data_IF_104808326042
#
_entry.id   IF_104808326042
#
_cell.length_a   1.000
_cell.length_b   1.000
_cell.length_c   1.000
_cell.angle_alpha   90.00
_cell.angle_beta   90.00
_cell.angle_gamma   90.00
#
_symmetry.space_group_name_H-M   'P 1'
#
loop_
_entity.id
_entity.type
_entity.pdbx_description
1 polymer ?
#
# COMPACT_ATOMS: atom_id res chain seq x y z
N UNK A 1 18.05 1.82 -3.48
CA UNK A 1 16.42 1.19 -2.62
C UNK A 1 16.31 2.33 -1.97
N UNK A 2 14.59 2.64 -2.67
CA UNK A 2 13.80 4.01 -2.62
C UNK A 2 12.70 3.55 -1.18
N UNK A 3 12.33 4.14 -0.28
CA UNK A 3 11.16 4.68 0.32
C UNK A 3 9.66 3.90 -0.40
N UNK A 4 9.84 3.79 -1.66
CA UNK A 4 8.50 3.19 -2.26
C UNK A 4 8.60 1.53 -2.42
N UNK A 5 9.44 1.06 -2.23
CA UNK A 5 9.80 -0.47 -2.54
C UNK A 5 9.99 -0.67 -1.07
N UNK A 6 10.30 -0.37 0.04
CA UNK A 6 9.87 -0.81 1.53
C UNK A 6 8.56 -0.72 2.16
N UNK A 7 7.85 0.12 1.36
CA UNK A 7 6.27 0.73 1.93
C UNK A 7 5.61 -0.56 0.69
N UNK A 8 5.70 -0.73 -0.35
CA UNK A 8 5.67 -1.92 -0.92
C UNK A 8 5.79 -3.19 -0.72
N UNK A 9 7.07 -3.79 -0.35
CA UNK A 9 7.46 -4.43 0.52
C UNK A 9 6.29 -4.75 1.62
N UNK A 10 6.06 -3.69 2.42
CA UNK A 10 5.13 -4.36 3.77
C UNK A 10 3.59 -4.23 3.51
N UNK A 11 3.44 -3.84 2.26
CA UNK A 11 1.90 -3.70 1.89
C UNK A 11 2.10 -5.52 1.41
N UNK A 12 2.41 -6.08 0.84
CA UNK A 12 2.74 -7.18 -0.17
C UNK A 12 2.30 -8.41 1.40
N UNK A 13 3.18 -7.88 2.46
CA UNK A 13 3.06 -8.84 3.64
C UNK A 13 1.38 -9.16 4.00
N UNK A 14 0.85 -8.28 3.69
CA UNK A 14 -0.81 -8.25 3.85
C UNK A 14 -1.72 -9.52 3.67
N UNK A 15 -2.19 -10.74 4.25
CA UNK A 15 -2.75 -11.65 3.44
C UNK A 15 -3.58 -11.06 2.88
N UNK A 16 -4.04 -12.08 1.82
CA UNK A 16 -4.75 -11.10 0.43
C UNK A 16 -4.43 -10.24 -0.31
N UNK A 17 -3.23 -9.71 -0.13
CA UNK A 17 -2.53 -9.12 -1.20
C UNK A 17 -2.35 -9.71 -2.43
N UNK A 18 -2.51 -9.17 -3.61
CA UNK A 18 -2.43 -9.93 -4.67
C UNK A 18 -1.46 -9.56 -5.35
N UNK A 19 -0.85 -8.06 -5.45
CA UNK A 19 -0.05 -7.19 -6.29
C UNK A 19 0.13 -5.92 -5.63
N UNK A 20 0.77 -5.47 -5.28
CA UNK A 20 1.30 -3.91 -5.51
C UNK A 20 2.44 -3.44 -6.28
N UNK A 21 2.02 -2.49 -6.73
CA UNK A 21 2.49 -1.66 -8.12
C UNK A 21 2.90 -0.23 -7.43
N UNK A 22 3.88 0.56 -7.25
CA UNK A 22 4.17 2.10 -6.93
C UNK A 22 4.26 2.35 -8.94
N UNK A 23 3.59 3.61 -8.97
CA UNK A 23 3.31 4.25 -10.35
C UNK A 23 4.32 5.70 -9.87
N UNK A 24 5.98 5.61 -10.40
CA UNK A 24 6.53 6.81 -9.92
C UNK A 24 5.97 8.15 -10.26
N UNK A 25 5.34 8.18 -11.89
CA UNK A 25 5.05 9.63 -12.45
C UNK A 25 3.47 10.12 -11.78
N UNK A 26 2.77 9.26 -11.32
CA UNK A 26 1.77 9.56 -10.81
C UNK A 26 1.88 9.76 -9.38
N UNK A 27 3.20 8.87 -8.45
CA UNK A 27 2.86 8.54 -6.97
C UNK A 27 2.00 8.50 -6.44
N UNK A 28 1.44 6.95 -6.85
CA UNK A 28 0.38 6.23 -6.53
C UNK A 28 1.03 4.60 -6.44
N UNK A 29 0.32 4.05 -5.54
CA UNK A 29 0.27 2.34 -5.31
C UNK A 29 -1.01 2.18 -5.72
N UNK A 30 -0.90 1.35 -7.03
CA UNK A 30 -1.51 0.35 -7.15
C UNK A 30 -2.09 -0.99 -6.80
N UNK A 31 -2.94 -1.00 -5.66
CA UNK A 31 -2.64 -2.21 -4.90
C UNK A 31 -3.94 -3.46 -5.42
N UNK A 32 -3.78 -4.54 -5.65
CA UNK A 32 -4.66 -5.88 -6.12
C UNK A 32 -4.50 -6.34 -5.29
N UNK A 33 -6.24 -7.05 -4.52
CA UNK A 33 -5.97 -7.56 -3.33
C UNK A 33 -7.52 -8.42 -3.67
N UNK A 34 -7.71 -9.85 -3.10
CA UNK A 34 -8.76 -10.49 -2.47
C UNK A 34 -9.70 -9.75 -1.38
N UNK A 35 -10.73 -9.29 -1.68
CA UNK A 35 -12.29 -8.92 -1.09
C UNK A 35 -12.41 -9.40 0.17
N UNK A 36 -12.41 -10.98 -0.34
CA UNK A 36 -12.53 -12.09 0.73
C UNK A 36 -11.63 -12.32 2.18
N UNK A 37 -10.69 -11.75 2.22
CA UNK A 37 -9.74 -11.82 3.18
C UNK A 37 -9.51 -10.25 3.78
N UNK A 38 -9.30 -9.01 3.41
CA UNK A 38 -8.85 -8.20 3.00
C UNK A 38 -9.88 -6.84 2.52
N UNK A 39 -10.24 -5.89 3.38
CA UNK A 39 -11.34 -4.62 3.72
C UNK A 39 -10.09 -3.56 3.07
N UNK A 40 -11.06 -2.36 2.04
CA UNK A 40 -10.27 -1.13 1.72
C UNK A 40 -9.41 -0.46 3.12
N UNK A 41 -10.22 -0.59 4.06
CA UNK A 41 -9.76 0.02 5.41
C UNK A 41 -8.63 -0.90 6.11
N UNK A 42 -8.49 -2.13 6.12
CA UNK A 42 -7.33 -2.51 6.61
C UNK A 42 -5.88 -2.31 5.42
N UNK A 43 -6.43 -2.19 4.09
CA UNK A 43 -4.95 -1.62 3.44
C UNK A 43 -4.43 -0.22 3.63
N UNK A 44 -5.46 0.90 3.53
CA UNK A 44 -5.14 2.06 4.61
C UNK A 44 -4.62 1.92 5.42
N UNK A 45 -4.96 1.74 6.35
CA UNK A 45 -4.23 1.53 7.89
C UNK A 45 -2.94 0.71 7.57
N UNK A 46 -2.79 -0.45 6.58
CA UNK A 46 -1.29 -0.94 6.42
C UNK A 46 -0.59 -0.04 5.92
N UNK A 47 -0.89 0.36 5.20
CA UNK A 47 -0.13 1.74 4.15
C UNK A 47 0.08 2.67 5.15
N UNK A 48 -0.66 2.72 5.95
CA UNK A 48 -0.57 4.38 6.59
C UNK A 48 0.53 3.79 7.56
N UNK A 49 0.80 2.73 8.44
CA UNK A 49 1.27 2.02 9.04
C UNK A 49 3.16 1.83 8.55
N UNK A 50 3.28 1.55 7.29
CA UNK A 50 4.15 1.27 6.77
C UNK A 50 5.07 2.73 6.61
N UNK A 51 3.69 3.37 6.03
CA UNK A 51 4.36 5.24 5.74
C UNK A 51 5.07 5.34 6.87
N UNK A 52 4.36 5.39 7.91
CA UNK A 52 5.25 6.29 9.52
C UNK A 52 6.27 5.42 9.56
N UNK A 53 6.58 4.24 9.76
CA UNK A 53 7.75 3.43 10.00
C UNK A 53 8.98 4.26 9.20
N UNK A 54 8.68 4.17 7.84
CA UNK A 54 9.54 4.82 6.83
C UNK A 54 9.53 6.10 7.07
N UNK A 55 9.17 7.08 7.77
CA UNK A 55 9.30 8.25 8.05
C UNK A 55 8.37 9.21 6.65
N UNK A 56 7.46 8.47 6.16
CA UNK A 56 6.56 9.34 5.35
C UNK A 56 5.10 9.52 5.52
N UNK A 57 4.45 10.26 5.29
CA UNK A 57 3.33 10.18 5.34
C UNK A 57 2.11 10.07 4.31
N UNK A 58 1.87 8.84 3.77
CA UNK A 58 0.76 8.52 3.08
C UNK A 58 -0.50 8.54 3.27
N UNK A 59 -0.87 9.26 2.41
CA UNK A 59 -2.73 9.98 2.33
C UNK A 59 -3.24 8.89 1.38
N UNK A 60 -3.39 7.81 2.01
CA UNK A 60 -4.29 7.01 0.96
C UNK A 60 -5.29 7.20 0.09
N UNK A 61 -6.23 7.41 -0.88
CA UNK A 61 -7.33 7.56 -1.16
C UNK A 61 -7.75 6.76 -2.12
N UNK A 62 -9.02 6.19 -2.32
CA UNK A 62 -9.50 5.42 -2.95
C UNK A 62 -9.82 6.02 -4.11
N UNK A 63 -9.66 5.82 -5.37
CA UNK A 63 -10.61 6.73 -6.65
C UNK A 63 -11.40 5.59 -6.72
N UNK A 64 -12.61 6.03 -7.22
CA UNK A 64 -13.68 5.51 -7.80
C UNK A 64 -13.60 5.41 -9.32
#
# INVERSE_FOLDING_TARGET
MGCPDAVSDEIKRIPGIIRVEFDPETRRFHVEFHKRFVTPENILAAVWQAGRKMGKEYLPRILD
#
